data_IF_284298238618
#
_entry.id   IF_284298238618
#
_cell.length_a   1.000
_cell.length_b   1.000
_cell.length_c   1.000
_cell.angle_alpha   90.00
_cell.angle_beta   90.00
_cell.angle_gamma   90.00
#
_symmetry.space_group_name_H-M   'P 1'
#
loop_
_entity.id
_entity.type
_entity.pdbx_description
1 polymer ?
#
# COMPACT_ATOMS: atom_id res chain seq x y z
N UNK A 1 16.88 14.20 -9.47
CA UNK A 1 15.92 13.69 -8.70
C UNK A 1 15.89 13.53 -7.14
N UNK A 2 14.72 13.66 -6.65
CA UNK A 2 14.48 13.52 -5.32
C UNK A 2 14.02 12.47 -4.68
N UNK A 3 13.39 11.99 -5.39
CA UNK A 3 12.21 10.42 -5.22
C UNK A 3 12.37 9.44 -6.39
N UNK A 4 12.12 8.61 -6.00
CA UNK A 4 10.99 8.03 -7.15
C UNK A 4 10.01 6.48 -6.38
N UNK A 5 9.16 6.58 -7.65
CA UNK A 5 7.75 5.83 -6.70
C UNK A 5 7.74 4.88 -7.91
N UNK A 6 6.48 3.84 -7.45
CA UNK A 6 5.83 3.22 -8.69
C UNK A 6 4.50 3.27 -8.99
N UNK A 7 3.86 4.70 -8.99
CA UNK A 7 2.79 5.11 -9.32
C UNK A 7 2.10 4.54 -8.73
N UNK A 8 0.89 4.17 -9.58
CA UNK A 8 -0.59 3.10 -9.30
C UNK A 8 -0.04 2.06 -9.48
N UNK A 9 1.06 1.58 -10.41
CA UNK A 9 1.11 0.03 -10.74
C UNK A 9 2.21 -0.82 -9.90
N UNK A 10 2.05 -2.07 -9.55
CA UNK A 10 3.16 -2.44 -8.84
C UNK A 10 4.14 -3.28 -9.65
N UNK A 11 5.31 -3.29 -9.35
CA UNK A 11 6.18 -3.87 -9.32
C UNK A 11 5.69 -5.49 -9.50
N UNK A 12 5.55 -6.23 -10.78
CA UNK A 12 5.06 -7.55 -10.89
C UNK A 12 6.29 -8.66 -11.18
N UNK A 13 7.76 -7.80 -10.74
CA UNK A 13 8.50 -8.95 -10.03
C UNK A 13 9.36 -8.18 -9.90
N UNK A 14 9.46 -8.96 -8.25
CA UNK A 14 9.90 -8.24 -6.70
C UNK A 14 11.28 -8.42 -7.04
N UNK A 15 12.39 -9.25 -8.48
CA UNK A 15 13.84 -9.57 -8.57
C UNK A 15 14.03 -7.79 -9.07
N UNK A 16 13.22 -7.21 -9.80
CA UNK A 16 13.44 -6.05 -11.05
C UNK A 16 12.88 -4.95 -9.34
N UNK A 17 12.28 -5.06 -8.49
CA UNK A 17 12.06 -3.66 -7.22
C UNK A 17 13.30 -3.89 -6.57
N UNK A 18 13.68 -5.27 -5.93
CA UNK A 18 14.95 -5.37 -5.26
C UNK A 18 15.95 -4.83 -5.80
N UNK A 19 16.33 -5.18 -7.28
CA UNK A 19 17.47 -4.14 -8.02
C UNK A 19 17.27 -2.83 -8.19
N UNK A 20 16.43 -2.46 -8.48
CA UNK A 20 15.94 -0.75 -8.16
C UNK A 20 16.40 -0.32 -6.97
N UNK A 21 15.93 -0.91 -5.86
CA UNK A 21 15.90 -0.50 -4.48
C UNK A 21 17.27 -0.42 -4.18
N UNK A 22 18.21 -1.49 -4.47
CA UNK A 22 19.65 -1.16 -4.53
C UNK A 22 20.23 -0.33 -5.07
N UNK A 23 19.94 -0.06 -6.47
CA UNK A 23 20.12 1.53 -7.02
C UNK A 23 19.67 2.66 -6.54
N UNK A 24 18.43 2.77 -6.13
CA UNK A 24 17.97 3.86 -5.25
C UNK A 24 19.05 3.90 -4.13
N UNK A 25 19.20 3.45 -3.40
CA UNK A 25 20.16 3.10 -2.24
C UNK A 25 21.39 3.53 -2.28
N UNK A 26 22.42 3.23 -3.50
CA UNK A 26 23.53 3.89 -3.42
C UNK A 26 23.84 5.36 -3.89
N UNK A 27 22.37 6.07 -4.21
CA UNK A 27 22.07 7.33 -4.40
C UNK A 27 21.54 8.21 -3.13
N UNK A 28 21.37 7.25 -2.38
CA UNK A 28 20.54 8.16 -1.06
C UNK A 28 18.83 8.77 -1.25
N UNK A 29 18.56 8.00 -2.28
CA UNK A 29 16.99 7.89 -3.07
C UNK A 29 16.04 7.67 -2.41
N UNK A 30 14.91 8.64 -2.04
CA UNK A 30 13.92 8.22 -1.62
C UNK A 30 13.13 7.14 -2.47
N UNK A 31 12.40 6.23 -2.13
CA UNK A 31 11.28 5.26 -3.17
C UNK A 31 10.11 5.23 -2.26
N UNK A 32 8.93 6.32 -2.93
CA UNK A 32 7.85 5.98 -2.39
C UNK A 32 6.85 4.89 -3.08
N UNK A 33 6.00 3.88 -1.91
CA UNK A 33 5.80 3.15 -2.37
C UNK A 33 3.60 3.67 -2.48
N UNK A 34 3.12 2.89 -3.51
CA UNK A 34 1.86 2.23 -3.25
C UNK A 34 1.71 1.47 -2.91
N UNK A 35 1.45 0.55 -1.38
CA UNK A 35 1.62 -1.04 -1.25
C UNK A 35 0.02 -1.41 -1.88
N UNK A 36 -0.02 -2.13 -2.48
CA UNK A 36 -1.36 -2.88 -3.11
C UNK A 36 -0.99 -3.94 -4.04
N UNK A 37 -1.09 -5.64 -3.77
CA UNK A 37 -1.16 -6.69 -4.50
C UNK A 37 -2.11 -6.87 -5.65
N UNK A 38 -1.15 -6.79 -6.48
CA UNK A 38 -2.29 -6.45 -7.68
C UNK A 38 -3.31 -7.61 -8.17
N UNK A 39 -2.70 -9.35 -7.76
CA UNK A 39 -3.46 -10.20 -7.64
C UNK A 39 -4.65 -10.28 -6.90
N UNK A 40 -4.20 -9.76 -5.90
CA UNK A 40 -5.51 -10.05 -4.43
C UNK A 40 -6.71 -8.91 -4.67
N UNK A 41 -6.00 -7.35 -5.42
CA UNK A 41 -6.74 -6.45 -5.64
C UNK A 41 -7.40 -6.58 -7.37
N UNK A 42 -7.52 -7.62 -7.54
CA UNK A 42 -7.88 -7.92 -9.05
C UNK A 42 -9.97 -7.42 -9.31
N UNK A 43 -10.28 -6.39 -10.30
CA UNK A 43 -11.77 -6.49 -10.57
C UNK A 43 -12.39 -5.92 -8.85
N UNK A 44 -11.82 -5.66 -7.92
CA UNK A 44 -11.76 -5.19 -6.76
C UNK A 44 -13.01 -3.75 -6.57
N UNK A 45 -13.84 -3.11 -6.51
CA UNK A 45 -14.07 -1.47 -6.43
C UNK A 45 -14.55 -0.98 -5.25
N UNK A 46 -14.59 -1.80 -4.25
CA UNK A 46 -14.79 -1.21 -2.86
C UNK A 46 -13.84 -2.03 -1.62
N UNK A 47 -13.72 -1.21 -0.20
CA UNK A 47 -13.69 -2.76 0.70
C UNK A 47 -14.02 -3.40 1.02
N UNK A 48 -13.43 -4.91 0.95
CA UNK A 48 -14.15 -5.91 0.63
C UNK A 48 -14.98 -5.93 2.46
N UNK A 49 -15.83 -5.59 2.65
CA UNK A 49 -16.57 -5.93 3.85
C UNK A 49 -18.14 -5.82 4.22
N UNK A 50 -18.76 -5.40 4.97
CA UNK A 50 -19.96 -5.87 4.81
C UNK A 50 -20.87 -5.17 4.47
N UNK A 51 -20.06 -3.70 3.70
CA UNK A 51 -21.34 -2.78 3.24
C UNK A 51 -21.20 -3.27 1.69
N UNK A 52 -19.78 -3.93 1.56
CA UNK A 52 -19.34 -3.64 -0.24
C UNK A 52 -20.52 -4.99 -0.12
N UNK A 53 -20.38 -6.10 0.53
CA UNK A 53 -21.09 -7.56 0.49
C UNK A 53 -22.85 -7.15 0.47
N UNK A 54 -23.07 -5.94 1.00
CA UNK A 54 -25.11 -5.80 0.64
C UNK A 54 -25.04 -4.97 -0.76
N UNK A 55 -24.34 -4.18 -0.78
CA UNK A 55 -24.15 -3.34 -2.21
C UNK A 55 -23.62 -4.65 -3.45
N UNK A 56 -23.55 -5.71 -3.81
CA UNK A 56 -22.80 -6.55 -4.08
C UNK A 56 -22.23 -5.89 -4.87
N UNK A 57 -21.00 -5.28 -4.31
CA UNK A 57 -19.99 -4.81 -4.99
C UNK A 57 -18.46 -5.32 -5.19
N UNK A 58 -18.01 -5.99 -5.67
CA UNK A 58 -16.63 -6.53 -5.68
C UNK A 58 -15.47 -6.24 -4.74
N UNK A 59 -15.19 -6.23 -3.71
CA UNK A 59 -14.45 -5.93 -2.45
C UNK A 59 -12.69 -6.53 -2.56
N UNK A 60 -12.08 -5.45 -2.31
CA UNK A 60 -10.62 -5.39 -2.23
C UNK A 60 -10.46 -6.01 -0.83
N UNK A 61 -9.35 -6.80 -0.68
CA UNK A 61 -9.21 -7.40 0.81
C UNK A 61 -7.91 -6.60 1.33
N UNK A 62 -8.24 -6.32 2.84
CA UNK A 62 -6.96 -5.59 3.93
C UNK A 62 -5.36 -6.67 3.12
N UNK A 63 -5.77 -7.83 2.78
CA UNK A 63 -4.60 -8.44 2.24
C UNK A 63 -3.85 -7.82 1.22
N UNK A 64 -4.18 -7.39 0.49
CA UNK A 64 -3.68 -6.92 -1.00
C UNK A 64 -3.31 -5.65 -0.63
N UNK A 65 -3.36 -4.74 0.33
CA UNK A 65 -2.37 -3.83 1.43
C UNK A 65 -1.19 -4.87 1.67
N UNK A 66 -1.45 -5.48 2.70
CA UNK A 66 -0.70 -5.81 3.62
C UNK A 66 0.04 -6.99 3.29
N UNK A 67 0.13 -7.38 2.34
CA UNK A 67 0.77 -8.37 1.67
C UNK A 67 1.91 -7.66 0.85
N UNK A 68 1.56 -6.89 0.16
CA UNK A 68 2.44 -5.81 -0.69
C UNK A 68 3.37 -4.95 0.66
N UNK A 69 2.56 -4.37 1.40
CA UNK A 69 3.13 -3.79 2.36
C UNK A 69 4.37 -4.33 3.23
N UNK A 70 4.14 -6.01 3.62
CA UNK A 70 5.08 -6.85 4.07
C UNK A 70 6.26 -7.23 3.16
N UNK A 71 6.14 -7.46 2.12
CA UNK A 71 6.89 -7.70 1.06
C UNK A 71 7.98 -6.33 1.03
N UNK A 72 7.48 -5.77 0.78
CA UNK A 72 8.35 -4.03 0.51
C UNK A 72 9.14 -4.01 1.28
N UNK A 73 8.76 -3.90 2.68
CA UNK A 73 9.56 -3.64 4.49
C UNK A 73 10.81 -4.75 4.47
N UNK A 74 10.35 -6.41 3.54
CA UNK A 74 11.50 -7.02 3.86
C UNK A 74 12.54 -6.07 2.85
N UNK A 75 11.97 -5.89 1.42
CA UNK A 75 13.39 -5.16 0.93
C UNK A 75 13.57 -4.17 1.19
N UNK A 76 12.82 -3.30 1.58
CA UNK A 76 13.63 -1.89 2.18
C UNK A 76 14.03 -2.59 3.66
N UNK A 77 14.21 -3.05 4.36
CA UNK A 77 15.03 -3.79 5.07
C UNK A 77 16.44 -4.57 4.41
N UNK A 78 16.31 -4.97 3.67
CA UNK A 78 17.68 -6.29 3.00
C UNK A 78 18.33 -5.02 2.59
N UNK A 79 17.71 -3.81 1.49
CA UNK A 79 18.57 -2.55 0.53
C UNK A 79 18.75 -1.34 1.28
N UNK A 80 18.48 -1.50 2.58
CA UNK A 80 18.74 0.21 3.63
C UNK A 80 18.28 1.56 3.10
N UNK A 81 17.19 1.37 1.94
CA UNK A 81 16.67 2.03 0.90
C UNK A 81 15.89 2.98 1.87
N UNK A 82 15.62 4.38 1.39
CA UNK A 82 14.86 5.32 2.25
C UNK A 82 13.43 4.78 1.43
N UNK A 83 12.37 4.70 2.64
CA UNK A 83 10.69 4.41 1.92
C UNK A 83 10.24 5.42 2.37
N UNK A 84 8.56 5.53 1.91
CA UNK A 84 7.70 6.07 2.36
C UNK A 84 6.57 5.42 1.51
N UNK A 85 5.33 4.91 2.21
CA UNK A 85 4.31 4.62 2.03
C UNK A 85 3.26 5.33 2.08
N UNK A 86 2.73 5.46 0.51
CA UNK A 86 1.25 6.49 0.32
C UNK A 86 0.20 5.81 0.70
N UNK A 87 -0.70 6.99 1.35
CA UNK A 87 -2.27 6.51 1.42
C UNK A 87 -2.42 5.16 1.80
N UNK A 88 -2.15 4.58 3.26
CA UNK A 88 -2.62 3.67 3.88
C UNK A 88 -3.82 3.19 4.38
N UNK A 89 -4.36 2.38 4.18
CA UNK A 89 -6.15 2.01 4.51
C UNK A 89 -6.69 1.45 5.38
N UNK A 90 -5.77 0.50 5.95
CA UNK A 90 -5.74 -0.30 7.30
C UNK A 90 -5.02 -0.41 8.56
N UNK A 91 -5.63 -0.74 9.45
CA UNK A 91 -5.02 -0.60 10.91
C UNK A 91 -3.85 -1.88 10.83
N UNK A 92 -3.90 -3.07 10.47
CA UNK A 92 -2.86 -3.49 10.27
C UNK A 92 -1.45 -3.24 9.46
N UNK A 93 -1.54 -2.22 8.38
CA UNK A 93 -0.82 -1.48 7.46
C UNK A 93 0.08 -0.95 8.42
N UNK A 94 -0.93 0.40 9.26
CA UNK A 94 -0.40 1.33 10.24
C UNK A 94 0.96 0.12 11.46
N UNK A 95 0.02 -0.81 11.77
CA UNK A 95 1.02 -1.29 12.60
C UNK A 95 2.25 -2.22 11.99
N UNK A 96 2.14 -2.48 10.57
CA UNK A 96 3.16 -3.31 10.45
C UNK A 96 4.34 -2.25 10.46
N UNK A 97 4.41 -0.45 9.53
CA UNK A 97 5.22 0.29 9.57
C UNK A 97 5.05 0.57 10.89
N UNK A 98 5.09 0.56 12.21
CA UNK A 98 5.34 1.16 13.26
C UNK A 98 6.12 -0.19 14.19
N UNK A 99 6.06 -1.23 13.18
CA UNK A 99 6.65 -2.24 13.94
C UNK A 99 8.32 -2.05 12.86
N UNK A 100 8.27 -1.88 11.92
CA UNK A 100 9.33 -1.34 10.84
C UNK A 100 10.48 -0.34 11.55
N UNK A 101 9.55 0.88 11.91
CA UNK A 101 10.04 2.02 12.70
C UNK A 101 10.80 1.81 14.08
N UNK A 102 9.98 0.77 14.32
CA UNK A 102 10.22 0.15 15.71
C UNK A 102 11.84 -0.38 15.86
N UNK A 103 12.05 -1.27 14.93
CA UNK A 103 12.94 -1.51 14.31
C UNK A 103 14.48 -0.95 13.93
N UNK A 104 14.24 0.22 13.45
CA UNK A 104 14.84 1.41 13.04
C UNK A 104 15.06 1.71 11.47
N UNK A 105 13.99 1.00 10.79
CA UNK A 105 13.82 1.02 9.14
C UNK A 105 13.85 2.72 9.38
N UNK A 106 14.31 3.37 7.82
CA UNK A 106 14.12 4.39 7.20
C UNK A 106 12.73 4.52 6.66
N UNK A 107 11.57 4.61 6.91
CA UNK A 107 10.36 4.36 6.69
C UNK A 107 9.15 5.63 7.65
N UNK A 108 8.48 6.01 6.37
CA UNK A 108 7.68 6.73 6.81
C UNK A 108 6.14 6.64 5.89
N UNK A 109 5.51 7.28 6.19
CA UNK A 109 3.94 6.30 5.79
C UNK A 109 3.10 7.93 6.06
N UNK A 110 2.26 7.94 4.83
CA UNK A 110 1.09 9.16 4.93
C UNK A 110 -0.52 8.40 5.26
N UNK A 111 -1.72 9.24 4.90
CA UNK A 111 -2.76 8.37 4.88
C UNK A 111 -3.38 9.74 4.00
N UNK A 112 -4.43 9.31 3.60
CA UNK A 112 -5.57 10.05 2.30
C UNK A 112 -6.40 10.87 3.53
N UNK A 113 -6.74 12.08 3.25
CA UNK A 113 -7.76 12.77 4.22
C UNK A 113 -9.26 12.11 4.36
N UNK A 114 -9.66 11.32 3.18
CA UNK A 114 -10.79 10.91 2.95
C UNK A 114 -11.06 9.41 3.65
N UNK A 115 -9.13 8.73 4.03
CA UNK A 115 -9.46 7.70 5.05
C UNK A 115 -9.56 7.75 6.19
N UNK A 116 -9.04 9.09 6.66
CA UNK A 116 -9.54 9.89 8.00
C UNK A 116 -11.06 10.33 8.19
N UNK A 117 -11.90 10.16 7.93
CA UNK A 117 -12.82 10.81 8.11
C UNK A 117 -14.08 10.38 7.33
N UNK A 118 -14.00 9.47 6.66
CA UNK A 118 -14.42 8.12 5.81
C UNK A 118 -14.51 6.61 6.16
N UNK A 119 -15.45 6.21 6.12
CA UNK A 119 -15.58 4.58 5.59
C UNK A 119 -16.15 4.02 4.68
N UNK A 120 -16.03 2.24 5.06
CA UNK A 120 -16.64 2.24 3.69
C UNK A 120 -18.47 2.22 3.65
N UNK A 121 -18.86 2.85 4.87
CA UNK A 121 -20.22 3.09 4.98
C UNK A 121 -20.97 4.31 4.21
N UNK A 122 -19.56 5.17 3.96
CA UNK A 122 -19.95 6.33 3.28
C UNK A 122 -20.68 5.78 1.38
N UNK A 123 -20.77 4.58 1.35
CA UNK A 123 -21.13 4.09 0.39
C UNK A 123 -22.59 3.37 0.13
N UNK A 124 -22.93 3.25 0.92
CA UNK A 124 -24.46 2.82 1.35
C UNK A 124 -25.65 3.63 0.60
N UNK A 125 -25.44 4.73 0.25
CA UNK A 125 -26.21 5.55 -0.69
C UNK A 125 -25.69 5.07 -2.66
N UNK A 126 -24.88 4.34 -2.73
CA UNK A 126 -24.29 4.04 -3.91
C UNK A 126 -25.14 3.38 -4.83
N UNK A 127 -25.80 3.68 -5.59
CA UNK A 127 -26.53 2.58 -6.52
C UNK A 127 -25.78 2.28 -7.95
N UNK A 128 -25.62 1.38 -7.96
CA UNK A 128 -25.25 0.27 -9.35
C UNK A 128 -25.79 -0.03 -10.34
N UNK A 129 -27.11 0.64 -10.70
CA UNK A 129 -28.14 -0.15 -11.63
C UNK A 129 -28.20 1.52 -12.70
N UNK A 130 -27.09 2.31 -12.58
CA UNK A 130 -26.96 3.30 -13.51
C UNK A 130 -25.78 3.41 -13.88
#
# INVERSE_FOLDING_TARGET
CVAFGNGLESFRNTRTLCRALEYAATFDLTVIFNSQDHDLAEGGLAHEGPTASFLGLPGIPETAETVALARDLLLVEQTGVRAHFSQLTSARGVALIAQAQARGLKVTADVALYQLILTDEALIDFNSLY
#
